data_IF_277240282028
#
_entry.id   IF_277240282028
#
_cell.length_a   1.000
_cell.length_b   1.000
_cell.length_c   1.000
_cell.angle_alpha   90.00
_cell.angle_beta   90.00
_cell.angle_gamma   90.00
#
_symmetry.space_group_name_H-M   'P 1'
#
loop_
_entity.id
_entity.type
_entity.pdbx_description
1 polymer ?
#
# COMPACT_ATOMS: atom_id res chain seq x y z
N UNK A 1 -4.51 2.23 -18.32
CA UNK A 1 -5.76 2.88 -18.21
C UNK A 1 -5.41 4.36 -18.55
N UNK A 2 -6.49 5.19 -18.43
CA UNK A 2 -6.20 6.75 -18.95
C UNK A 2 -7.04 7.65 -18.12
N UNK A 3 -6.72 8.80 -17.98
CA UNK A 3 -7.80 9.97 -17.60
C UNK A 3 -8.69 10.48 -18.70
N UNK A 4 -9.35 11.39 -18.20
CA UNK A 4 -10.53 11.58 -18.75
C UNK A 4 -10.46 11.65 -20.47
N UNK A 5 -9.74 13.39 -20.42
CA UNK A 5 -9.09 13.36 -22.31
C UNK A 5 -8.11 12.94 -22.56
N UNK A 6 -7.26 11.62 -22.01
CA UNK A 6 -6.63 10.98 -22.75
C UNK A 6 -5.27 11.35 -22.46
N UNK A 7 -5.00 12.35 -21.77
CA UNK A 7 -3.51 12.74 -21.81
C UNK A 7 -2.78 12.11 -21.02
N UNK A 8 -3.21 11.38 -20.14
CA UNK A 8 -2.27 10.77 -19.03
C UNK A 8 -2.59 8.87 -19.18
N UNK A 9 -1.36 7.54 -18.77
CA UNK A 9 -1.86 6.99 -18.71
C UNK A 9 -1.08 6.18 -17.52
N UNK A 10 -1.88 4.85 -16.92
CA UNK A 10 -1.39 4.50 -15.83
C UNK A 10 -1.73 3.22 -15.42
N UNK A 11 0.09 2.59 -15.28
CA UNK A 11 -0.03 1.16 -14.93
C UNK A 11 0.43 1.01 -13.80
N UNK A 12 -0.63 0.11 -12.92
CA UNK A 12 -0.68 -0.11 -11.67
C UNK A 12 -0.66 -1.44 -10.70
N UNK A 13 0.29 -2.10 -9.83
CA UNK A 13 0.06 -2.97 -9.10
C UNK A 13 0.09 -2.86 -7.39
N UNK A 14 -1.10 -3.04 -7.46
CA UNK A 14 -1.39 -3.02 -5.95
C UNK A 14 -2.95 -3.47 -5.47
N UNK A 15 -3.31 -2.74 -4.54
CA UNK A 15 -5.20 -2.53 -4.73
C UNK A 15 -5.17 -1.06 -3.76
N UNK A 16 -5.85 -0.51 -4.06
CA UNK A 16 -6.37 0.82 -2.81
C UNK A 16 -7.83 0.86 -2.24
N UNK A 17 -7.70 0.84 -0.81
CA UNK A 17 -8.72 -0.23 -0.04
C UNK A 17 -9.65 0.89 0.11
N UNK A 18 -9.29 2.04 -0.19
CA UNK A 18 -10.55 3.55 -0.11
C UNK A 18 -10.75 3.77 -1.45
N UNK A 19 -10.64 3.23 -2.90
CA UNK A 19 -10.81 4.13 -3.64
C UNK A 19 -12.46 4.12 -4.17
N UNK A 20 -13.32 3.55 -3.53
CA UNK A 20 -15.08 4.09 -3.27
C UNK A 20 -15.38 5.07 -3.09
N UNK A 21 -14.90 5.65 -1.69
CA UNK A 21 -15.31 6.95 -1.26
C UNK A 21 -14.19 7.41 -1.94
N UNK A 22 -12.76 7.67 -2.57
CA UNK A 22 -12.06 8.35 -3.49
C UNK A 22 -13.13 8.94 -5.06
N UNK A 23 -13.32 7.97 -5.25
CA UNK A 23 -14.35 7.59 -6.44
C UNK A 23 -15.63 8.38 -6.33
N UNK A 24 -16.53 8.08 -5.02
CA UNK A 24 -17.95 8.94 -4.97
C UNK A 24 -17.38 10.45 -5.03
N UNK A 25 -16.09 11.16 -3.92
CA UNK A 25 -16.00 12.26 -4.05
C UNK A 25 -15.40 13.25 -5.61
N UNK A 26 -14.45 12.32 -6.18
CA UNK A 26 -14.43 12.82 -7.16
C UNK A 26 -15.62 12.70 -8.42
N UNK A 27 -16.65 11.70 -8.36
CA UNK A 27 -17.64 11.89 -9.40
C UNK A 27 -18.70 13.68 -8.71
N UNK A 28 -18.38 13.91 -7.51
CA UNK A 28 -19.13 14.86 -7.29
C UNK A 28 -18.49 16.00 -7.70
N UNK A 29 -17.25 15.89 -7.83
CA UNK A 29 -16.36 17.28 -8.71
C UNK A 29 -16.24 17.44 -10.17
N UNK A 30 -17.30 16.36 -10.62
CA UNK A 30 -17.38 16.09 -12.22
C UNK A 30 -16.23 15.48 -13.15
N UNK A 31 -15.73 14.54 -12.12
CA UNK A 31 -15.01 13.19 -12.76
C UNK A 31 -15.90 12.18 -13.61
N UNK A 32 -15.81 12.13 -14.87
CA UNK A 32 -16.39 10.54 -15.43
C UNK A 32 -15.85 9.36 -15.51
N UNK A 33 -15.78 8.71 -15.00
CA UNK A 33 -15.31 7.50 -14.72
C UNK A 33 -15.99 6.46 -15.48
N UNK A 34 -15.27 5.40 -16.29
CA UNK A 34 -15.91 4.21 -17.72
C UNK A 34 -15.47 3.22 -17.02
N UNK A 35 -14.62 2.78 -15.62
CA UNK A 35 -14.45 1.08 -15.34
C UNK A 35 -14.90 1.36 -13.55
N UNK A 36 -14.87 0.01 -12.83
CA UNK A 36 -15.10 0.51 -11.60
C UNK A 36 -13.66 0.27 -10.58
N UNK A 37 -12.64 0.28 -11.08
CA UNK A 37 -11.10 -0.03 -10.93
C UNK A 37 -10.95 0.74 -9.91
N UNK A 38 -10.14 0.64 -8.87
CA UNK A 38 -8.83 1.57 -8.29
C UNK A 38 -8.13 2.38 -8.87
N UNK A 39 -7.84 1.72 -10.09
CA UNK A 39 -6.48 1.89 -11.10
C UNK A 39 -7.26 3.65 -11.42
N UNK A 40 -8.41 3.27 -11.76
CA UNK A 40 -9.02 4.70 -12.58
C UNK A 40 -9.22 6.19 -11.18
N UNK A 41 -9.57 5.72 -9.94
CA UNK A 41 -9.71 6.24 -9.12
C UNK A 41 -8.16 7.12 -9.02
N UNK A 42 -7.28 6.26 -8.98
CA UNK A 42 -6.04 6.76 -8.81
C UNK A 42 -5.19 7.98 -9.97
N UNK A 43 -5.66 7.75 -11.21
CA UNK A 43 -5.41 8.45 -12.29
C UNK A 43 -6.11 9.92 -12.54
N UNK A 44 -7.56 9.25 -11.45
CA UNK A 44 -8.28 10.70 -11.32
C UNK A 44 -8.12 11.59 -10.66
N UNK A 45 -7.33 11.28 -9.43
CA UNK A 45 -6.60 11.84 -8.16
C UNK A 45 -5.86 12.51 -8.34
N UNK A 46 -5.09 12.25 -9.36
CA UNK A 46 -3.28 12.35 -9.72
C UNK A 46 -3.60 13.64 -11.00
N UNK A 47 -4.88 13.47 -11.68
CA UNK A 47 -5.37 14.88 -12.24
C UNK A 47 -5.64 16.07 -11.53
N UNK A 48 -6.46 15.93 -10.49
CA UNK A 48 -6.57 17.04 -9.24
C UNK A 48 -5.75 17.40 -8.77
N UNK A 49 -4.96 16.49 -8.04
CA UNK A 49 -3.84 16.81 -7.12
C UNK A 49 -2.49 16.62 -7.23
N UNK A 50 -1.78 16.19 -8.57
CA UNK A 50 -0.85 15.62 -9.33
C UNK A 50 0.25 14.75 -8.23
N UNK A 51 1.37 14.98 -8.09
CA UNK A 51 1.98 14.03 -6.67
C UNK A 51 1.22 14.21 -5.44
N UNK A 52 0.44 14.98 -4.92
CA UNK A 52 -0.13 14.92 -3.65
C UNK A 52 -1.32 14.12 -3.36
N UNK A 53 -1.41 14.10 -4.61
CA UNK A 53 -2.78 12.70 -4.73
C UNK A 53 -2.44 11.36 -4.15
N UNK A 54 -0.79 11.05 -3.13
CA UNK A 54 -0.69 9.73 -2.64
C UNK A 54 -0.89 10.40 -1.14
N UNK A 55 -1.14 11.68 -0.69
CA UNK A 55 -1.41 11.43 0.93
C UNK A 55 -2.59 10.36 0.76
N UNK A 56 -3.59 10.66 0.04
CA UNK A 56 -5.60 10.09 0.07
C UNK A 56 -5.36 8.58 0.04
N UNK A 57 -3.88 8.24 -0.71
CA UNK A 57 -4.29 6.64 -0.98
C UNK A 57 -4.28 5.71 0.39
N UNK A 58 -5.14 4.90 0.43
CA UNK A 58 -5.03 3.99 1.46
C UNK A 58 -5.17 2.75 0.79
N UNK A 59 -3.93 1.73 0.44
CA UNK A 59 -3.53 0.68 -0.11
C UNK A 59 -2.26 0.15 0.19
N UNK A 60 -1.77 -0.66 -0.87
CA UNK A 60 -0.48 -1.51 -1.32
C UNK A 60 -0.20 -1.17 -2.93
N UNK A 61 0.88 -0.32 -3.38
CA UNK A 61 0.75 -0.22 -4.94
C UNK A 61 2.34 0.05 -4.57
N UNK A 62 2.22 -0.14 -5.98
CA UNK A 62 3.37 0.16 -6.92
C UNK A 62 2.89 0.78 -8.13
N UNK A 63 2.99 2.07 -8.74
CA UNK A 63 2.13 2.38 -9.75
C UNK A 63 3.20 3.56 -10.92
N UNK A 64 2.31 4.04 -11.98
CA UNK A 64 3.22 4.33 -12.50
C UNK A 64 2.47 5.14 -13.49
N UNK A 65 2.94 6.82 -13.99
CA UNK A 65 1.82 7.32 -15.01
C UNK A 65 2.79 8.55 -15.60
N UNK A 66 2.14 8.00 -16.64
CA UNK A 66 2.87 8.78 -18.15
C UNK A 66 2.16 9.56 -18.09
N UNK A 67 2.47 11.01 -18.57
CA UNK A 67 1.58 12.08 -19.86
C UNK A 67 2.30 11.97 -21.00
N UNK A 68 1.23 12.45 -21.50
CA UNK A 68 1.31 12.35 -23.03
C UNK A 68 2.11 13.09 -23.49
N UNK A 69 1.48 14.77 -22.86
CA UNK A 69 1.84 16.25 -23.23
C UNK A 69 3.33 16.42 -23.21
N UNK A 70 3.52 16.40 -21.78
CA UNK A 70 4.96 16.52 -21.02
C UNK A 70 6.14 15.69 -20.88
N UNK A 71 5.52 14.59 -21.95
CA UNK A 71 6.29 13.25 -21.80
C UNK A 71 6.95 12.74 -20.21
N UNK A 72 6.03 13.45 -19.22
CA UNK A 72 6.59 13.09 -17.71
C UNK A 72 6.36 11.47 -17.50
N UNK A 73 7.03 10.81 -16.70
CA UNK A 73 6.74 9.75 -15.81
C UNK A 73 7.08 9.73 -14.45
N UNK A 74 5.98 9.78 -13.72
CA UNK A 74 6.03 9.68 -12.06
C UNK A 74 6.04 8.19 -11.85
N UNK A 75 6.50 7.61 -11.16
CA UNK A 75 6.92 6.36 -10.55
C UNK A 75 6.30 6.32 -8.94
N UNK A 76 5.09 6.17 -8.24
CA UNK A 76 5.34 5.87 -7.38
C UNK A 76 4.76 4.63 -6.35
N UNK A 77 4.83 4.80 -4.55
CA UNK A 77 4.67 3.31 -4.11
C UNK A 77 4.08 3.82 -3.00
N UNK A 78 3.16 2.71 -2.28
CA UNK A 78 2.44 2.52 -0.95
C UNK A 78 3.83 3.07 0.16
N UNK A 79 2.76 3.52 1.72
CA UNK A 79 3.72 3.85 2.72
C UNK A 79 4.85 3.19 3.26
N UNK A 80 4.74 1.80 2.94
CA UNK A 80 5.76 0.80 3.62
C UNK A 80 6.35 0.39 2.54
N UNK A 81 6.43 0.42 0.93
CA UNK A 81 6.60 -0.16 0.26
C UNK A 81 6.64 -1.37 0.04
N UNK A 82 5.20 -1.51 0.37
CA UNK A 82 4.78 -2.87 0.38
C UNK A 82 4.82 -3.98 -1.35
N UNK A 83 4.72 -2.96 -1.87
CA UNK A 83 4.73 -3.61 -3.34
C UNK A 83 6.12 -2.99 -4.35
N UNK A 84 6.84 -3.72 -4.90
CA UNK A 84 8.09 -3.43 -4.75
C UNK A 84 7.94 -2.74 -6.50
N UNK A 85 9.05 -1.59 -6.88
CA UNK A 85 9.00 -1.49 -7.77
C UNK A 85 10.94 -0.89 -8.28
N UNK A 86 10.96 -1.11 -9.62
CA UNK A 86 12.77 -1.49 -9.47
C UNK A 86 12.88 -0.53 -10.89
N UNK A 87 14.07 0.13 -11.16
CA UNK A 87 14.17 1.42 -12.29
C UNK A 87 15.79 1.23 -12.64
N UNK A 88 15.97 1.21 -13.54
CA UNK A 88 17.09 1.59 -14.47
C UNK A 88 17.27 2.54 -15.32
N UNK A 89 18.42 3.83 -14.98
CA UNK A 89 18.42 4.27 -15.99
C UNK A 89 19.76 3.89 -16.97
N UNK A 90 19.45 4.15 -17.96
CA UNK A 90 20.28 3.82 -19.20
C UNK A 90 21.30 5.15 -19.57
N UNK A 91 22.36 4.65 -20.25
CA UNK A 91 23.25 5.49 -21.28
C UNK A 91 22.66 6.51 -22.23
N UNK A 92 21.71 5.98 -22.65
CA UNK A 92 20.96 6.60 -24.16
C UNK A 92 19.58 7.61 -23.32
N UNK A 93 19.64 7.81 -21.87
CA UNK A 93 18.22 8.21 -21.62
C UNK A 93 17.06 7.55 -21.39
N UNK A 94 17.33 6.03 -21.88
CA UNK A 94 16.05 5.20 -21.41
C UNK A 94 15.48 5.01 -19.78
N UNK A 95 14.80 5.44 -19.49
CA UNK A 95 13.82 5.04 -18.00
C UNK A 95 13.26 3.27 -18.37
N UNK A 96 14.03 1.98 -17.53
CA UNK A 96 13.65 0.83 -18.03
C UNK A 96 12.92 0.79 -16.58
N UNK A 97 11.83 0.32 -16.09
CA UNK A 97 11.47 -0.09 -14.76
C UNK A 97 10.35 -1.34 -14.38
N UNK A 98 10.29 -1.89 -13.29
CA UNK A 98 9.26 -2.98 -13.24
C UNK A 98 9.15 -3.94 -11.72
N UNK A 99 8.16 -4.32 -11.61
CA UNK A 99 8.04 -4.69 -10.33
C UNK A 99 8.91 -5.53 -9.58
N UNK A 100 9.41 -6.63 -10.81
CA UNK A 100 10.15 -8.26 -10.47
C UNK A 100 11.23 -7.88 -11.32
N UNK A 101 12.30 -8.58 -10.16
CA UNK A 101 14.41 -8.20 -10.63
C UNK A 101 14.26 -9.55 -11.51
N UNK A 102 13.84 -10.63 -11.44
CA UNK A 102 14.00 -11.61 -12.74
C UNK A 102 13.25 -11.17 -14.29
N UNK A 103 12.31 -10.51 -13.94
CA UNK A 103 11.61 -9.90 -15.23
C UNK A 103 12.34 -8.51 -15.58
N UNK A 104 12.68 -7.41 -15.12
CA UNK A 104 13.81 -6.54 -15.85
C UNK A 104 15.22 -6.56 -15.58
N UNK A 105 15.66 -7.82 -15.56
CA UNK A 105 17.52 -8.51 -15.93
C UNK A 105 17.01 -9.22 -17.48
N UNK A 106 15.54 -9.78 -18.03
CA UNK A 106 15.43 -9.83 -19.49
C UNK A 106 15.97 -9.02 -20.42
N UNK A 107 15.50 -7.68 -20.01
CA UNK A 107 16.07 -6.34 -20.98
C UNK A 107 17.55 -6.55 -21.18
N UNK A 108 18.01 -6.02 -22.42
CA UNK A 108 19.43 -6.12 -23.11
C UNK A 108 20.14 -5.33 -22.12
N UNK A 109 19.08 -4.01 -22.31
CA UNK A 109 20.22 -3.07 -21.59
C UNK A 109 20.67 -2.70 -20.12
N UNK A 110 19.62 -3.97 -19.28
CA UNK A 110 19.76 -3.64 -17.67
C UNK A 110 20.79 -5.13 -17.11
N UNK A 111 21.58 -3.80 -16.70
CA UNK A 111 22.39 -5.09 -15.50
C UNK A 111 22.50 -4.92 -14.20
N UNK A 112 23.19 -6.24 -13.98
CA UNK A 112 22.32 -5.83 -12.50
C UNK A 112 23.38 -4.46 -11.41
N UNK A 113 24.16 -3.79 -12.12
CA UNK A 113 24.97 -3.27 -11.28
C UNK A 113 24.22 -1.53 -11.27
N UNK A 114 23.30 -1.67 -12.94
CA UNK A 114 22.77 -0.48 -12.58
C UNK A 114 21.29 -0.76 -12.79
N UNK A 115 20.69 -1.57 -12.18
CA UNK A 115 19.44 -1.59 -11.08
C UNK A 115 19.19 -1.40 -9.89
N UNK A 116 18.33 0.22 -10.36
CA UNK A 116 18.52 0.68 -8.36
C UNK A 116 16.69 0.63 -8.36
N UNK A 117 16.96 -0.95 -7.41
CA UNK A 117 15.91 -1.15 -6.55
C UNK A 117 16.20 0.28 -5.27
N UNK A 118 14.74 0.79 -5.46
CA UNK A 118 15.34 1.72 -3.94
C UNK A 118 15.24 0.77 -2.93
N UNK A 119 16.30 0.47 -2.74
CA UNK A 119 16.97 -0.48 -1.60
C UNK A 119 16.25 -0.32 0.15
N UNK A 120 15.50 0.46 0.05
CA UNK A 120 15.11 1.02 1.36
C UNK A 120 14.64 0.48 2.23
N UNK A 121 13.88 -0.64 1.59
CA UNK A 121 12.91 -1.31 2.45
C UNK A 121 13.43 -2.14 2.84
N UNK A 122 14.53 -3.61 1.79
CA UNK A 122 15.47 -4.41 2.70
C UNK A 122 16.41 -4.04 4.24
N UNK A 123 17.08 -2.69 3.84
CA UNK A 123 18.09 -1.89 4.79
C UNK A 123 17.34 -1.37 5.91
N UNK A 124 16.14 -0.49 5.70
CA UNK A 124 15.21 0.14 6.58
C UNK A 124 14.96 -1.13 7.95
N UNK A 125 14.45 -2.56 7.67
CA UNK A 125 13.46 -3.26 8.93
C UNK A 125 15.33 -3.54 9.16
N UNK A 126 16.19 -3.36 8.26
CA UNK A 126 17.44 -4.47 9.44
C UNK A 126 18.39 -3.20 10.01
N UNK A 127 18.27 -1.54 9.37
CA UNK A 127 18.90 -0.43 9.96
C UNK A 127 17.89 0.60 10.76
N UNK A 128 17.70 -0.29 12.00
CA UNK A 128 16.84 0.82 12.88
C UNK A 128 17.75 2.44 13.34
N UNK A 129 17.88 2.96 11.93
CA UNK A 129 18.91 4.22 11.92
C UNK A 129 18.00 5.25 10.64
N UNK A 130 16.89 4.99 9.91
CA UNK A 130 16.21 5.67 8.94
C UNK A 130 14.85 5.44 9.30
N UNK A 131 14.35 7.17 9.45
CA UNK A 131 13.10 7.24 9.33
C UNK A 131 12.32 6.66 7.78
N UNK A 132 11.14 5.96 8.13
CA UNK A 132 10.43 4.88 6.94
C UNK A 132 10.15 6.21 5.84
N UNK A 133 10.60 6.66 4.84
CA UNK A 133 9.62 7.32 3.74
C UNK A 133 8.46 7.10 3.19
N UNK A 134 7.67 8.12 3.40
CA UNK A 134 6.23 7.22 3.29
C UNK A 134 5.53 7.45 1.90
N UNK A 135 6.31 8.12 1.29
CA UNK A 135 5.77 7.47 -0.12
C UNK A 135 7.05 8.21 -1.06
N UNK A 136 7.26 7.64 -2.01
CA UNK A 136 8.65 8.05 -2.76
C UNK A 136 7.98 8.10 -4.39
N UNK A 137 8.43 9.05 -5.12
CA UNK A 137 8.16 9.20 -6.52
C UNK A 137 9.61 9.83 -7.32
N UNK A 138 9.54 8.90 -8.48
CA UNK A 138 10.55 9.82 -9.57
C UNK A 138 9.66 10.10 -10.74
N UNK A 139 9.91 11.67 -11.14
CA UNK A 139 9.47 12.41 -12.32
C UNK A 139 10.49 12.16 -13.28
N UNK A 140 10.05 11.82 -14.33
CA UNK A 140 11.23 11.53 -15.34
C UNK A 140 10.86 12.04 -16.73
N UNK A 141 11.44 13.10 -17.25
CA UNK A 141 11.09 13.75 -19.03
C UNK A 141 12.39 12.89 -19.05
N UNK A 142 11.84 12.33 -20.75
CA UNK A 142 12.80 11.54 -21.51
C UNK A 142 13.51 13.07 -22.48
N UNK A 143 12.65 13.67 -22.40
CA UNK A 143 12.88 14.98 -23.62
C UNK A 143 14.38 15.96 -22.73
N UNK A 144 14.33 15.72 -21.68
CA UNK A 144 15.38 16.54 -20.90
C UNK A 144 16.36 15.92 -20.67
N UNK A 145 16.33 14.25 -20.40
CA UNK A 145 17.59 13.28 -19.99
C UNK A 145 17.38 13.26 -18.57
N UNK A 146 16.24 14.22 -18.06
CA UNK A 146 16.93 14.87 -16.30
C UNK A 146 15.35 13.79 -15.84
N UNK A 147 16.55 13.46 -14.40
CA UNK A 147 15.19 12.68 -13.42
C UNK A 147 15.00 14.45 -12.55
N UNK A 148 13.82 14.38 -12.58
CA UNK A 148 13.25 15.74 -11.93
C UNK A 148 13.67 15.37 -10.59
N UNK A 149 13.21 16.10 -9.81
CA UNK A 149 13.88 16.06 -7.91
C UNK A 149 12.98 14.83 -7.84
N UNK A 150 14.12 13.77 -7.16
CA UNK A 150 13.15 12.02 -6.59
C UNK A 150 12.49 12.85 -5.02
N UNK A 151 10.96 13.76 -5.70
CA UNK A 151 10.47 14.22 -4.14
C UNK A 151 9.93 13.22 -3.09
N UNK A 152 10.20 12.91 -2.23
CA UNK A 152 9.56 12.33 -1.38
C UNK A 152 8.36 12.97 -0.50
N UNK A 153 7.62 12.94 -0.90
CA UNK A 153 6.04 13.52 -0.09
C UNK A 153 6.51 12.48 1.60
N UNK A 154 7.37 13.69 2.17
CA UNK A 154 6.57 13.75 3.79
C UNK A 154 5.50 13.72 3.75
N UNK A 155 4.71 13.04 4.18
CA UNK A 155 4.03 13.41 5.53
C UNK A 155 4.52 14.00 6.40
N UNK A 156 3.83 15.29 6.03
CA UNK A 156 4.22 16.70 7.52
C UNK A 156 5.75 16.65 7.19
N UNK A 157 6.57 17.51 7.46
CA UNK A 157 8.18 18.09 8.08
C UNK A 157 8.17 18.23 9.24
N UNK A 158 6.65 18.03 10.08
CA UNK A 158 6.50 17.44 11.18
C UNK A 158 6.68 16.04 11.71
N UNK A 159 7.91 15.85 11.56
CA UNK A 159 8.16 14.69 12.56
C UNK A 159 6.73 13.40 12.70
N UNK A 160 7.64 12.26 11.51
CA UNK A 160 7.19 10.95 11.00
C UNK A 160 5.92 10.11 12.68
N UNK A 161 4.90 10.68 12.06
CA UNK A 161 3.66 10.13 13.33
C UNK A 161 4.16 8.54 14.02
N UNK A 162 5.21 7.95 13.04
CA UNK A 162 4.83 6.24 13.48
C UNK A 162 5.96 6.43 14.78
N UNK A 163 6.64 7.40 14.77
CA UNK A 163 7.38 7.34 16.23
C UNK A 163 6.72 8.24 17.59
N UNK A 164 5.79 8.99 16.96
CA UNK A 164 5.61 9.97 18.55
C UNK A 164 4.83 9.21 19.17
N UNK A 165 5.59 9.02 20.36
CA UNK A 165 4.74 8.47 21.34
C UNK A 165 3.06 9.14 21.95
N UNK A 166 2.05 8.73 21.86
CA UNK A 166 1.05 9.25 22.45
C UNK A 166 1.09 8.88 23.46
N UNK A 167 0.23 10.01 24.61
CA UNK A 167 0.13 9.58 25.69
C UNK A 167 -1.39 9.34 25.76
N UNK A 168 -1.51 8.22 26.22
CA UNK A 168 -3.12 7.61 26.93
C UNK A 168 -3.06 6.88 27.45
N UNK A 169 -4.31 6.40 27.78
CA UNK A 169 -4.42 5.21 29.09
C UNK A 169 -4.44 3.74 28.71
N UNK A 170 -4.48 2.87 29.04
CA UNK A 170 -4.27 1.74 28.67
C UNK A 170 -5.67 1.21 27.99
N UNK A 171 -6.42 1.70 28.77
CA UNK A 171 -7.71 1.11 28.50
C UNK A 171 -8.23 2.03 26.81
N UNK A 172 -7.36 3.19 26.89
CA UNK A 172 -7.78 3.80 25.30
C UNK A 172 -6.70 3.28 24.25
N UNK A 173 -5.56 2.63 24.66
CA UNK A 173 -5.28 2.19 23.78
C UNK A 173 -5.35 1.00 23.44
N UNK A 174 -6.32 0.04 24.02
CA UNK A 174 -6.85 -1.28 23.98
C UNK A 174 -8.16 -0.88 22.80
N UNK A 175 -8.86 0.29 23.36
CA UNK A 175 -9.95 0.31 22.25
C UNK A 175 -9.60 0.91 20.93
N UNK A 176 -8.91 1.95 20.84
CA UNK A 176 -8.37 2.54 19.44
C UNK A 176 -7.38 1.31 18.85
N UNK A 177 -6.66 1.03 19.45
CA UNK A 177 -6.01 -0.49 18.49
C UNK A 177 -6.89 -1.80 18.20
N UNK A 178 -7.71 -1.95 18.53
CA UNK A 178 -8.74 -2.65 18.42
C UNK A 178 -9.50 -2.11 17.43
N UNK A 179 -9.86 -1.02 16.94
CA UNK A 179 -10.48 0.08 16.38
C UNK A 179 -9.76 -0.14 14.83
N UNK A 180 -8.48 0.51 15.23
CA UNK A 180 -7.59 0.36 13.85
C UNK A 180 -7.29 -0.65 13.05
N UNK A 181 -6.98 -2.13 14.08
CA UNK A 181 -7.08 -3.39 13.61
C UNK A 181 -8.22 -3.82 12.58
N UNK A 182 -9.50 -3.57 13.51
CA UNK A 182 -10.89 -3.84 12.90
C UNK A 182 -10.89 -3.15 11.57
N UNK A 183 -10.79 -1.78 11.34
CA UNK A 183 -10.73 -1.17 10.18
C UNK A 183 -9.85 -1.53 9.03
N UNK A 184 -8.63 -1.74 9.45
CA UNK A 184 -7.49 -2.40 8.69
C UNK A 184 -8.09 -3.36 7.35
N UNK A 185 -8.55 -4.50 8.90
CA UNK A 185 -8.94 -5.54 8.18
C UNK A 185 -10.45 -5.73 7.77
N UNK A 186 -11.11 -5.15 7.81
CA UNK A 186 -12.84 -4.50 6.38
C UNK A 186 -12.05 -4.30 5.64
N UNK A 187 -11.46 -3.14 5.82
CA UNK A 187 -10.60 -2.97 4.35
C UNK A 187 -9.84 -3.41 3.16
N UNK A 188 -9.07 -4.43 4.04
CA UNK A 188 -8.55 -5.91 3.31
C UNK A 188 -9.51 -6.26 2.72
N UNK A 189 -10.86 -6.59 3.23
CA UNK A 189 -11.73 -7.39 2.79
C UNK A 189 -12.55 -7.27 1.30
N UNK A 190 -12.52 -6.51 1.36
CA UNK A 190 -12.82 -5.50 0.01
C UNK A 190 -12.68 -6.76 -1.71
N UNK A 191 -12.84 -7.38 -1.74
CA UNK A 191 -12.86 -8.38 -2.89
C UNK A 191 -13.88 -8.67 -3.55
N UNK A 192 -13.28 -8.90 -4.75
CA UNK A 192 -14.53 -9.39 -5.97
C UNK A 192 -14.10 -10.79 -6.12
N UNK A 193 -13.22 -11.59 -5.50
CA UNK A 193 -12.93 -12.98 -5.33
C UNK A 193 -12.69 -13.58 -3.89
N UNK A 194 -13.38 -14.49 -3.83
CA UNK A 194 -13.00 -15.64 -2.38
C UNK A 194 -11.67 -15.28 -1.62
N UNK A 195 -11.44 -14.89 -0.71
CA UNK A 195 -10.68 -14.28 0.15
C UNK A 195 -10.21 -16.01 1.22
N UNK A 196 -8.82 -15.75 1.36
CA UNK A 196 -8.47 -16.67 2.74
C UNK A 196 -7.31 -16.19 3.55
N UNK A 197 -7.29 -16.45 4.50
CA UNK A 197 -6.25 -16.04 5.24
C UNK A 197 -4.87 -17.38 5.64
N UNK A 198 -4.16 -16.64 6.11
CA UNK A 198 -2.82 -17.77 6.70
C UNK A 198 -2.98 -17.74 8.01
N UNK A 199 -2.97 -18.67 8.86
CA UNK A 199 -3.09 -19.28 10.12
C UNK A 199 -2.02 -19.91 10.34
N UNK A 200 -0.88 -19.35 11.56
CA UNK A 200 0.44 -19.38 12.04
C UNK A 200 0.27 -20.21 13.42
N UNK A 201 -0.86 -20.31 14.01
CA UNK A 201 -0.96 -20.45 15.30
C UNK A 201 -0.48 -19.22 16.10
N UNK A 202 0.33 -18.24 16.06
CA UNK A 202 0.76 -16.67 16.31
C UNK A 202 -0.74 -16.27 16.51
N UNK A 203 -0.17 -15.07 17.16
CA UNK A 203 -1.36 -14.12 18.50
C UNK A 203 -1.02 -13.14 17.03
N UNK A 204 -0.34 -13.04 16.12
CA UNK A 204 -0.86 -11.80 14.73
C UNK A 204 -2.35 -12.36 13.85
N UNK A 205 -1.24 -14.01 13.40
CA UNK A 205 -2.46 -14.20 12.07
C UNK A 205 -3.77 -14.53 13.07
N UNK A 206 -3.45 -15.11 14.44
CA UNK A 206 -5.05 -15.34 14.92
C UNK A 206 -5.83 -14.21 15.03
N UNK A 207 -5.53 -13.03 15.13
CA UNK A 207 -6.31 -11.27 15.60
C UNK A 207 -6.53 -11.04 14.04
N UNK A 208 -6.22 -11.41 13.00
CA UNK A 208 -6.48 -11.41 11.68
C UNK A 208 -7.74 -11.99 11.74
N UNK A 209 -7.13 -13.25 11.78
CA UNK A 209 -8.29 -14.38 11.49
C UNK A 209 -9.75 -14.00 12.09
N UNK A 210 -9.40 -14.22 12.96
CA UNK A 210 -10.92 -13.71 14.21
C UNK A 210 -11.22 -12.18 13.55
N UNK A 211 -10.52 -11.04 13.84
CA UNK A 211 -11.26 -9.93 12.99
C UNK A 211 -12.18 -10.11 11.61
N UNK A 212 -11.42 -11.30 10.83
CA UNK A 212 -11.71 -11.59 9.42
C UNK A 212 -13.32 -12.23 9.48
N UNK A 213 -13.11 -13.23 10.59
CA UNK A 213 -14.25 -14.27 10.87
C UNK A 213 -15.58 -13.05 11.08
N UNK A 214 -15.20 -12.18 12.12
CA UNK A 214 -16.16 -10.96 13.07
C UNK A 214 -16.85 -9.70 11.72
N UNK A 215 -16.29 -9.84 10.70
CA UNK A 215 -16.64 -9.14 9.59
C UNK A 215 -17.43 -9.80 8.65
N UNK A 216 -17.24 -10.98 8.36
CA UNK A 216 -17.50 -11.82 7.34
C UNK A 216 -18.72 -12.75 7.73
N UNK A 217 -19.73 -12.32 6.78
CA UNK A 217 -21.10 -13.34 7.06
C UNK A 217 -20.97 -15.17 7.19
N UNK A 218 -19.54 -15.31 5.94
CA UNK A 218 -19.23 -16.45 6.25
C UNK A 218 -17.94 -17.03 6.65
N UNK A 219 -17.56 -18.67 6.84
CA UNK A 219 -16.46 -18.82 7.65
C UNK A 219 -15.53 -18.28 6.87
N UNK A 220 -14.53 -17.79 7.44
CA UNK A 220 -12.77 -17.61 6.71
C UNK A 220 -12.29 -18.76 6.06
N UNK A 221 -11.89 -19.05 4.78
CA UNK A 221 -10.73 -19.61 4.59
C UNK A 221 -9.45 -19.59 5.85
N UNK A 222 -8.97 -20.07 6.35
CA UNK A 222 -7.37 -20.67 6.51
C UNK A 222 -6.88 -21.85 6.15
N UNK A 223 -5.17 -21.36 6.01
CA UNK A 223 -4.23 -22.47 5.45
C UNK A 223 -3.07 -22.17 6.10
N UNK A 224 -2.98 -23.54 6.61
CA UNK A 224 -1.74 -23.13 7.67
C UNK A 224 -0.09 -23.53 6.63
N UNK A 225 1.06 -23.46 6.86
CA UNK A 225 2.05 -23.75 6.48
C UNK A 225 2.22 -25.36 6.42
N UNK A 226 2.10 -26.03 7.16
CA UNK A 226 1.79 -27.56 7.03
C UNK A 226 0.50 -28.02 6.33
N UNK A 227 -0.05 -27.19 5.08
CA UNK A 227 -1.04 -27.85 4.47
C UNK A 227 -2.54 -28.00 5.19
N UNK A 228 -2.75 -27.75 6.13
CA UNK A 228 -3.87 -28.25 7.23
C UNK A 228 -4.79 -26.62 6.85
N UNK A 229 -5.83 -27.12 5.95
CA UNK A 229 -7.37 -26.26 5.54
C UNK A 229 -8.41 -26.48 6.81
N UNK A 230 -8.50 -25.26 7.31
CA UNK A 230 -9.86 -25.09 8.32
C UNK A 230 -10.89 -23.92 7.75
N UNK A 231 -12.10 -23.86 8.44
CA UNK A 231 -13.17 -22.74 7.88
C UNK A 231 -12.98 -22.65 10.20
N UNK A 232 -12.78 -21.05 9.78
CA UNK A 232 -12.98 -20.33 11.02
C UNK A 232 -14.26 -19.27 10.75
N UNK A 233 -15.25 -19.64 11.70
CA UNK A 233 -15.99 -18.44 11.85
C UNK A 233 -16.67 -17.53 13.23
N UNK A 234 -17.15 -16.70 13.51
CA UNK A 234 -17.21 -15.71 14.62
C UNK A 234 -17.97 -16.29 15.46
N UNK A 235 -17.24 -17.50 16.39
CA UNK A 235 -18.20 -17.74 17.60
C UNK A 235 -19.04 -16.48 18.22
N UNK A 236 -20.34 -16.77 18.70
CA UNK A 236 -21.35 -15.44 19.26
C UNK A 236 -20.85 -14.89 20.32
N UNK A 237 -19.48 -15.59 21.18
CA UNK A 237 -18.99 -15.61 21.95
C UNK A 237 -18.09 -15.36 22.60
N UNK A 238 -17.36 -14.18 22.15
CA UNK A 238 -15.74 -13.58 23.29
C UNK A 238 -15.82 -12.78 24.00
N UNK A 239 -16.15 -13.18 25.29
CA UNK A 239 -16.37 -12.43 26.18
C UNK A 239 -15.62 -11.50 26.62
N UNK A 240 -15.54 -10.48 26.39
CA UNK A 240 -15.55 -8.90 26.80
C UNK A 240 -13.77 -9.41 27.95
N UNK A 241 -12.38 -9.27 27.49
CA UNK A 241 -11.14 -9.48 27.90
C UNK A 241 -11.52 -9.07 29.83
N UNK A 242 -11.62 -9.57 30.78
CA UNK A 242 -11.55 -9.44 31.69
C UNK A 242 -10.58 -8.83 32.38
N UNK A 243 -9.39 -8.32 33.13
CA UNK A 243 -8.19 -8.01 33.12
C UNK A 243 -8.27 -8.88 34.59
N UNK A 244 -7.21 -10.16 34.37
CA UNK A 244 -7.02 -11.26 34.61
C UNK A 244 -5.89 -10.69 35.52
N UNK A 245 -6.23 -10.84 37.04
CA UNK A 245 -4.85 -10.18 37.59
C UNK A 245 -3.60 -10.88 37.70
N UNK A 246 -2.46 -10.58 36.96
CA UNK A 246 -1.38 -11.26 37.05
C UNK A 246 -0.78 -11.03 38.25
N UNK A 247 -0.61 -12.04 39.23
CA UNK A 247 -0.19 -12.24 40.36
C UNK A 247 1.85 -12.78 40.50
N UNK A 248 2.17 -11.16 40.51
CA UNK A 248 3.41 -11.98 40.56
C UNK A 248 3.60 -12.76 41.44
N UNK A 249 4.14 -14.25 41.68
CA UNK A 249 5.04 -14.65 42.70
C UNK A 249 6.10 -14.23 42.95
N UNK A 250 6.40 -13.76 43.85
CA UNK A 250 7.62 -13.41 44.82
C UNK A 250 8.85 -14.82 44.40
#
# INVERSE_FOLDING_TARGET
MHNADRTKWIVFNGEIYNYRELRADLEKRGHGFYTNSDTEAIIHLYDEYGADCLQYLRGMFADSHLGQVDRSLFLARDRVGKKPILYSHQPNGDLIFGSEFLAILKHPSVTRGRLWCDRQLFFNLASRRRRPRLSRYVNWNPATGSSGKTATSRLGDTGCPIFQKIKISEDEAIQETTRILRESTKLRMISEVPLGAFLSGGVDSSIVVALMAQESAAPVNTFSGSGLRSRISASSNMPAASPSKCRRRV
#
